data_IF_477369489297
#
_entry.id   IF_477369489297
#
_cell.length_a   1.000
_cell.length_b   1.000
_cell.length_c   1.000
_cell.angle_alpha   90.00
_cell.angle_beta   90.00
_cell.angle_gamma   90.00
#
_symmetry.space_group_name_H-M   'P 1'
#
loop_
_entity.id
_entity.type
_entity.pdbx_description
1 polymer ?
#
# COMPACT_ATOMS: atom_id res chain seq x y z
N UNK A 1 41.54 19.41 -39.31
CA UNK A 1 41.43 19.89 -37.85
C UNK A 1 39.59 20.14 -37.58
N UNK A 2 39.19 20.25 -36.84
CA UNK A 2 37.95 20.71 -36.06
C UNK A 2 36.69 19.88 -36.31
N UNK A 3 36.55 19.75 -34.75
CA UNK A 3 35.09 18.67 -34.47
C UNK A 3 34.68 20.10 -33.80
N UNK A 4 32.81 20.25 -33.78
CA UNK A 4 32.14 20.34 -33.09
C UNK A 4 30.85 19.71 -33.31
N UNK A 5 31.07 18.67 -32.14
CA UNK A 5 29.27 18.24 -31.87
C UNK A 5 28.53 18.87 -31.16
N UNK A 6 27.43 19.17 -31.16
CA UNK A 6 26.18 20.04 -30.57
C UNK A 6 25.53 18.52 -29.90
N UNK A 7 25.97 17.76 -28.81
CA UNK A 7 24.67 16.97 -28.55
C UNK A 7 23.58 17.61 -28.09
N UNK A 8 22.35 17.21 -28.40
CA UNK A 8 21.07 17.34 -28.18
C UNK A 8 20.90 15.87 -27.13
N UNK A 9 20.47 16.71 -25.79
CA UNK A 9 20.23 15.77 -24.68
C UNK A 9 18.64 16.21 -24.20
N UNK A 10 17.75 15.37 -24.61
CA UNK A 10 16.67 15.28 -24.41
C UNK A 10 16.17 15.20 -22.56
N UNK A 11 16.68 15.03 -22.08
CA UNK A 11 16.86 15.19 -20.49
C UNK A 11 16.35 16.42 -20.17
N UNK A 12 16.68 17.67 -20.97
CA UNK A 12 16.42 18.96 -20.63
C UNK A 12 14.85 19.52 -20.19
N UNK A 13 13.70 18.32 -20.62
CA UNK A 13 12.15 18.43 -20.75
C UNK A 13 11.11 18.26 -19.38
N UNK A 14 11.98 17.53 -18.58
CA UNK A 14 11.15 16.95 -17.30
C UNK A 14 11.52 17.88 -15.87
N UNK A 15 12.90 18.82 -16.32
CA UNK A 15 13.26 19.77 -15.23
C UNK A 15 12.08 21.18 -14.99
N UNK A 16 11.43 21.23 -16.14
CA UNK A 16 10.72 22.56 -16.20
C UNK A 16 9.00 22.30 -15.93
N UNK A 17 8.59 20.87 -15.70
CA UNK A 17 7.38 20.58 -14.70
C UNK A 17 6.82 20.77 -13.02
N UNK A 18 8.24 20.66 -12.13
CA UNK A 18 8.54 20.54 -11.36
C UNK A 18 8.29 22.64 -10.45
N UNK A 19 7.37 22.55 -11.25
CA UNK A 19 6.74 24.04 -10.55
C UNK A 19 6.18 24.04 -9.37
N UNK A 20 6.67 24.34 -8.21
CA UNK A 20 6.37 24.29 -6.89
C UNK A 20 4.80 24.61 -6.42
N UNK A 21 4.43 23.21 -6.28
CA UNK A 21 3.16 22.59 -5.58
C UNK A 21 3.05 23.14 -4.27
N UNK A 22 2.15 23.54 -3.41
CA UNK A 22 2.17 23.83 -2.23
C UNK A 22 2.62 22.96 -1.05
N UNK A 23 3.43 22.60 -0.52
CA UNK A 23 4.22 22.02 0.24
C UNK A 23 3.05 21.31 1.21
N UNK A 24 3.19 19.69 1.38
CA UNK A 24 2.16 19.24 2.25
C UNK A 24 2.12 20.20 3.50
N UNK A 25 2.60 21.01 4.25
CA UNK A 25 2.89 21.93 5.07
C UNK A 25 1.70 23.10 5.18
N UNK A 26 1.57 23.80 3.47
CA UNK A 26 0.35 24.36 3.08
C UNK A 26 -1.35 23.69 3.42
N UNK A 27 -0.95 22.56 3.41
CA UNK A 27 -2.27 21.56 2.70
C UNK A 27 -2.85 21.38 4.09
N UNK A 28 -1.85 21.20 5.25
CA UNK A 28 -2.25 20.95 6.74
C UNK A 28 -2.63 22.01 7.30
N UNK A 29 -1.83 23.35 7.50
CA UNK A 29 -2.52 24.26 7.69
C UNK A 29 -3.64 24.71 6.98
N UNK A 30 -3.98 24.67 5.60
CA UNK A 30 -5.51 24.85 5.28
C UNK A 30 -6.45 24.29 5.66
N UNK A 31 -6.03 23.17 6.04
CA UNK A 31 -7.20 21.74 6.77
C UNK A 31 -7.20 22.30 7.82
N UNK A 32 -6.09 22.42 9.13
CA UNK A 32 -6.38 23.30 10.02
C UNK A 32 -7.01 24.30 10.22
N UNK A 33 -7.42 25.54 8.81
CA UNK A 33 -8.09 26.16 9.04
C UNK A 33 -9.93 26.29 8.45
N UNK A 34 -9.65 25.12 8.27
CA UNK A 34 -11.37 24.58 8.57
C UNK A 34 -11.53 23.88 9.24
N UNK A 35 -11.38 23.12 9.61
CA UNK A 35 -11.44 22.59 11.24
C UNK A 35 -11.74 23.42 12.36
N UNK A 36 -11.49 25.02 12.59
CA UNK A 36 -11.36 25.62 13.39
C UNK A 36 -12.53 26.25 13.90
N UNK A 37 -13.50 25.95 12.82
CA UNK A 37 -14.65 27.21 12.74
C UNK A 37 -15.75 26.05 13.66
N UNK A 38 -16.37 26.52 14.56
CA UNK A 38 -16.96 25.33 15.49
C UNK A 38 -18.43 25.58 14.36
N UNK A 39 -19.00 25.03 13.69
CA UNK A 39 -19.77 24.88 12.87
C UNK A 39 -21.29 24.07 13.76
N UNK A 40 -21.52 24.69 14.72
CA UNK A 40 -22.76 24.51 15.60
C UNK A 40 -23.87 23.43 14.33
N UNK A 41 -24.29 22.76 14.81
CA UNK A 41 -25.02 21.78 13.95
C UNK A 41 -26.31 22.44 13.43
N UNK A 42 -27.37 22.60 12.11
CA UNK A 42 -28.47 23.14 12.55
C UNK A 42 -29.59 23.38 13.23
N UNK A 43 -30.40 24.11 13.61
CA UNK A 43 -31.79 23.86 14.46
C UNK A 43 -32.16 22.93 14.19
N UNK A 44 -32.77 22.91 12.99
CA UNK A 44 -33.58 22.00 12.09
C UNK A 44 -32.83 20.83 11.86
N UNK A 45 -31.41 20.26 11.86
CA UNK A 45 -31.15 18.96 12.00
C UNK A 45 -31.58 18.42 13.35
N UNK A 46 -30.87 19.31 14.43
CA UNK A 46 -30.84 19.03 15.81
C UNK A 46 -32.62 18.66 16.15
N UNK A 47 -33.70 19.41 15.36
CA UNK A 47 -34.67 18.80 15.82
C UNK A 47 -34.91 17.88 14.75
N UNK A 48 -34.56 17.54 14.10
CA UNK A 48 -35.00 15.92 13.08
C UNK A 48 -34.58 14.96 14.25
N UNK A 49 -33.16 15.18 14.83
CA UNK A 49 -32.41 13.84 15.53
C UNK A 49 -33.28 13.78 16.66
N UNK A 50 -33.57 14.79 17.38
CA UNK A 50 -34.37 14.49 18.52
C UNK A 50 -35.66 13.81 18.33
N UNK A 51 -36.69 14.28 16.98
CA UNK A 51 -37.65 13.56 16.55
C UNK A 51 -37.40 12.24 16.22
N UNK A 52 -36.38 11.73 15.63
CA UNK A 52 -35.75 10.40 15.68
C UNK A 52 -35.81 9.28 16.90
N UNK A 53 -34.64 10.73 17.68
CA UNK A 53 -34.48 9.79 19.27
C UNK A 53 -35.73 9.80 20.04
N UNK A 54 -36.82 10.64 20.11
CA UNK A 54 -38.11 10.32 20.60
C UNK A 54 -38.66 9.50 19.97
N UNK A 55 -39.22 9.32 19.23
CA UNK A 55 -39.64 8.12 18.26
C UNK A 55 -39.08 6.43 18.30
N UNK A 56 -37.41 6.99 18.66
CA UNK A 56 -36.98 4.91 18.54
C UNK A 56 -37.43 4.71 20.24
N UNK A 57 -37.42 5.70 21.06
CA UNK A 57 -37.77 5.51 22.52
C UNK A 57 -39.14 5.23 23.16
N UNK A 58 -40.46 5.76 22.15
CA UNK A 58 -41.46 5.64 22.42
C UNK A 58 -42.10 4.06 22.06
N UNK A 59 -41.62 3.19 21.03
CA UNK A 59 -41.93 2.21 20.46
C UNK A 59 -41.15 1.14 21.67
N UNK A 60 -40.71 1.47 23.16
CA UNK A 60 -39.83 0.89 23.61
C UNK A 60 -40.55 0.42 25.34
N UNK A 61 -41.44 1.28 25.45
CA UNK A 61 -42.74 1.45 26.34
C UNK A 61 -44.12 0.19 27.12
N UNK A 62 -44.55 -0.27 26.08
CA UNK A 62 -45.72 -0.74 26.35
C UNK A 62 -45.73 -2.64 26.43
N UNK A 63 -45.96 -2.61 27.86
CA UNK A 63 -46.69 -4.08 28.25
C UNK A 63 -47.99 -4.52 28.20
N UNK A 64 -48.37 -5.07 27.49
CA UNK A 64 -49.92 -5.50 27.56
C UNK A 64 -50.53 -6.34 26.97
N UNK A 65 -51.65 -6.90 26.71
CA UNK A 65 -51.83 -8.55 26.31
C UNK A 65 -52.23 -9.15 24.86
N UNK A 66 -51.84 -9.76 24.08
CA UNK A 66 -52.36 -10.68 22.78
C UNK A 66 -53.72 -10.84 23.22
N UNK A 67 -54.89 -11.31 22.01
CA UNK A 67 -54.41 -11.86 20.99
C UNK A 67 -55.34 -11.48 19.51
N UNK A 68 -54.58 -11.98 18.31
CA UNK A 68 -55.62 -12.25 17.05
C UNK A 68 -54.89 -11.50 15.86
N UNK A 69 -54.04 -12.08 15.25
CA UNK A 69 -53.63 -11.84 14.33
C UNK A 69 -53.63 -11.25 12.77
N UNK A 70 -52.83 -10.38 13.18
CA UNK A 70 -51.96 -9.64 11.84
C UNK A 70 -50.45 -10.18 11.66
N UNK A 71 -49.79 -10.75 10.60
CA UNK A 71 -48.67 -11.36 10.77
C UNK A 71 -48.31 -10.53 10.36
N UNK A 72 -47.67 -8.81 11.27
CA UNK A 72 -46.52 -8.59 11.10
C UNK A 72 -44.89 -9.15 11.40
N UNK A 73 -44.27 -9.86 10.38
CA UNK A 73 -42.70 -10.14 10.57
C UNK A 73 -42.27 -9.45 11.42
N UNK A 74 -41.25 -10.16 12.48
CA UNK A 74 -40.40 -9.59 13.37
C UNK A 74 -39.80 -9.37 12.04
N UNK A 75 -38.87 -8.03 12.40
CA UNK A 75 -37.11 -7.91 11.70
C UNK A 75 -36.48 -8.82 11.99
N UNK A 76 -35.50 -9.81 11.39
CA UNK A 76 -34.82 -10.75 11.94
C UNK A 76 -34.04 -9.59 12.54
N UNK A 77 -33.17 -10.87 13.46
CA UNK A 77 -32.00 -10.10 14.68
C UNK A 77 -31.11 -9.51 13.74
N UNK A 78 -30.80 -10.01 11.91
CA UNK A 78 -29.95 -9.68 10.98
C UNK A 78 -29.58 -8.49 10.94
N UNK A 79 -30.89 -7.80 11.15
CA UNK A 79 -31.17 -5.83 11.07
C UNK A 79 -30.50 -5.36 12.22
N UNK A 80 -30.04 -5.52 13.09
CA UNK A 80 -29.33 -5.16 14.40
C UNK A 80 -28.00 -5.33 13.68
N UNK A 81 -27.19 -6.26 13.52
CA UNK A 81 -26.21 -6.07 12.89
C UNK A 81 -25.52 -5.84 11.60
N UNK A 82 -26.64 -5.19 10.62
CA UNK A 82 -26.67 -4.49 9.39
C UNK A 82 -25.15 -3.61 9.43
N UNK A 83 -24.95 -2.37 10.49
CA UNK A 83 -23.84 -1.43 10.22
C UNK A 83 -22.60 -2.58 10.22
N UNK A 84 -22.51 -3.10 10.92
CA UNK A 84 -21.54 -3.77 11.35
C UNK A 84 -21.21 -5.04 10.11
N UNK A 85 -22.23 -5.59 9.72
CA UNK A 85 -22.63 -6.67 8.80
C UNK A 85 -21.83 -6.16 7.00
N UNK A 86 -22.43 -4.25 7.08
CA UNK A 86 -21.89 -3.83 6.03
C UNK A 86 -20.53 -3.18 5.87
N UNK A 87 -19.49 -3.03 7.07
CA UNK A 87 -18.71 -2.42 7.03
C UNK A 87 -17.38 -3.82 7.08
N UNK A 88 -18.06 -4.80 7.77
CA UNK A 88 -17.55 -6.25 7.48
C UNK A 88 -17.15 -6.81 5.70
N UNK A 89 -18.67 -6.81 5.46
CA UNK A 89 -19.15 -6.95 3.93
C UNK A 89 -18.03 -5.92 2.98
N UNK A 90 -18.11 -4.66 3.07
CA UNK A 90 -17.47 -3.75 2.43
C UNK A 90 -15.80 -4.09 2.96
N UNK A 91 -15.55 -4.39 3.57
CA UNK A 91 -14.25 -4.53 4.34
C UNK A 91 -13.65 -5.91 3.37
N UNK A 92 -14.38 -7.22 3.31
CA UNK A 92 -14.58 -7.87 2.70
C UNK A 92 -14.40 -8.58 1.24
N UNK A 93 -15.35 -6.94 0.56
CA UNK A 93 -15.47 -7.06 -1.03
C UNK A 93 -14.36 -5.95 -1.31
N UNK A 94 -13.81 -5.53 -0.35
CA UNK A 94 -12.48 -4.38 -0.52
C UNK A 94 -11.34 -5.63 -0.69
N UNK A 95 -11.53 -6.72 -0.15
CA UNK A 95 -10.39 -7.59 0.27
C UNK A 95 -10.64 -8.86 -0.67
N UNK A 96 -11.49 -9.22 -1.57
CA UNK A 96 -11.83 -9.77 -2.36
C UNK A 96 -11.65 -9.24 -3.94
N UNK A 97 -11.82 -7.93 -3.60
CA UNK A 97 -11.34 -7.04 -5.29
C UNK A 97 -10.10 -6.42 -5.48
N UNK A 98 -9.34 -6.30 -4.26
CA UNK A 98 -8.00 -5.81 -3.89
C UNK A 98 -6.96 -6.73 -3.82
N UNK A 99 -7.51 -8.49 -3.97
CA UNK A 99 -6.21 -9.03 -4.72
C UNK A 99 -5.77 -8.98 -6.15
N UNK A 100 -6.65 -8.20 -7.19
CA UNK A 100 -6.55 -7.84 -8.33
C UNK A 100 -5.58 -6.21 -8.55
N UNK A 101 -5.90 -5.85 -7.13
CA UNK A 101 -4.58 -4.52 -7.07
C UNK A 101 -3.58 -4.47 -6.59
N UNK A 102 -3.39 -5.00 -5.75
CA UNK A 102 -1.94 -6.05 -5.00
C UNK A 102 -1.04 -6.62 -5.94
N UNK A 103 -1.49 -6.89 -6.79
CA UNK A 103 -0.91 -7.64 -8.18
C UNK A 103 -0.83 -7.36 -9.36
N UNK A 104 -0.59 -5.56 -9.02
CA UNK A 104 -0.67 -4.48 -10.03
C UNK A 104 0.93 -4.45 -10.66
N UNK A 105 1.62 -4.62 -11.55
CA UNK A 105 2.73 -4.75 -11.35
C UNK A 105 3.31 -2.93 -12.30
N UNK A 106 4.48 -2.08 -12.51
CA UNK A 106 4.74 -1.09 -13.13
C UNK A 106 4.27 -1.56 -14.42
N UNK A 107 3.53 0.00 -14.79
CA UNK A 107 2.86 -0.02 -15.99
C UNK A 107 1.50 -0.02 -16.10
N UNK A 108 0.37 -0.67 -14.56
CA UNK A 108 -0.46 -0.80 -14.39
C UNK A 108 -0.95 0.54 -14.03
N UNK A 109 -2.57 0.93 -14.37
CA UNK A 109 -3.22 2.12 -13.50
C UNK A 109 -2.98 2.29 -12.62
N UNK A 110 -3.12 1.27 -11.82
CA UNK A 110 -3.37 1.16 -10.40
C UNK A 110 -2.30 0.40 -9.35
N UNK A 111 -0.90 0.93 -10.17
CA UNK A 111 0.32 0.60 -9.09
C UNK A 111 0.68 1.61 -8.86
N UNK A 112 0.36 3.01 -8.96
CA UNK A 112 1.06 4.24 -8.26
C UNK A 112 -0.15 4.34 -6.89
N UNK A 113 -1.35 3.81 -7.21
CA UNK A 113 -2.10 3.40 -5.70
C UNK A 113 -1.55 2.62 -4.48
N UNK A 114 -1.24 1.09 -5.43
CA UNK A 114 -0.25 0.41 -4.23
C UNK A 114 1.00 1.11 -3.86
N UNK A 115 1.91 1.74 -4.90
CA UNK A 115 3.26 2.42 -4.21
C UNK A 115 2.38 3.39 -2.91
N UNK A 116 1.36 4.35 -3.36
CA UNK A 116 0.99 4.82 -2.31
C UNK A 116 0.54 4.35 -0.60
N UNK A 117 0.03 3.29 -0.78
CA UNK A 117 -0.46 2.45 0.03
C UNK A 117 0.92 2.13 0.96
N UNK A 118 2.08 1.14 0.16
CA UNK A 118 3.23 0.86 0.89
C UNK A 118 4.42 2.07 1.13
N UNK A 119 4.09 2.98 0.97
CA UNK A 119 4.73 3.94 1.56
C UNK A 119 3.88 4.60 2.97
N UNK A 120 2.61 4.49 2.69
CA UNK A 120 1.71 4.69 3.93
C UNK A 120 2.27 4.05 5.32
N UNK A 121 1.77 2.85 4.63
CA UNK A 121 2.56 1.79 5.76
C UNK A 121 3.71 1.99 6.13
N UNK A 122 4.87 2.34 4.89
CA UNK A 122 6.37 2.21 5.42
C UNK A 122 6.27 3.11 6.82
N UNK A 123 5.82 4.63 6.37
CA UNK A 123 5.58 5.52 7.41
C UNK A 123 5.08 5.43 8.64
N UNK A 124 4.46 4.65 9.28
CA UNK A 124 3.68 4.40 10.06
C UNK A 124 4.40 3.39 10.66
N UNK A 125 5.55 2.73 10.63
CA UNK A 125 6.59 1.81 11.65
C UNK A 125 6.79 2.83 12.31
N UNK A 126 6.40 2.28 14.01
CA UNK A 126 6.91 2.51 15.30
C UNK A 126 7.91 2.93 15.31
N UNK A 127 8.79 1.85 14.72
CA UNK A 127 10.20 1.73 14.90
C UNK A 127 11.37 1.10 14.25
N UNK A 128 12.92 1.43 14.08
CA UNK A 128 13.34 1.08 13.12
C UNK A 128 13.82 -0.46 12.73
N UNK A 129 13.12 -1.22 13.60
CA UNK A 129 13.25 -3.06 13.58
C UNK A 129 11.83 -3.03 12.55
N UNK A 130 10.61 -2.86 12.95
CA UNK A 130 9.45 -3.03 12.15
C UNK A 130 9.57 -2.17 11.00
N UNK A 131 10.17 -1.20 10.61
CA UNK A 131 10.06 -0.11 9.59
C UNK A 131 11.13 -1.16 8.32
N UNK A 132 12.20 -1.42 9.19
CA UNK A 132 13.36 -2.56 8.18
C UNK A 132 12.73 -3.84 7.75
N UNK A 133 11.88 -4.64 8.46
CA UNK A 133 10.66 -5.26 8.53
C UNK A 133 10.28 -5.19 7.10
N UNK A 134 9.14 -4.18 7.57
CA UNK A 134 8.07 -3.65 5.85
C UNK A 134 9.13 -3.51 5.03
N UNK A 135 10.57 -2.83 5.10
CA UNK A 135 11.54 -2.67 3.81
C UNK A 135 11.69 -3.83 3.13
N UNK A 136 11.98 -5.44 4.03
CA UNK A 136 11.98 -6.22 3.40
C UNK A 136 11.17 -7.05 2.61
N UNK A 137 9.90 -7.20 3.20
CA UNK A 137 8.46 -7.16 2.66
C UNK A 137 8.19 -6.48 1.32
N UNK A 138 8.69 -4.70 1.27
CA UNK A 138 8.65 -4.64 0.35
C UNK A 138 9.60 -4.94 -1.05
N UNK A 139 10.64 -5.13 -0.59
CA UNK A 139 11.67 -5.32 -1.47
C UNK A 139 11.39 -7.36 -2.00
N UNK A 140 10.73 -7.58 -1.21
CA UNK A 140 9.85 -9.20 -1.79
C UNK A 140 8.77 -8.77 -2.81
N UNK A 141 7.67 -8.10 -2.74
CA UNK A 141 6.85 -7.12 -3.67
C UNK A 141 7.46 -6.98 -4.54
N UNK A 142 8.64 -5.82 -5.01
CA UNK A 142 9.43 -6.13 -6.49
C UNK A 142 10.03 -7.20 -7.02
N UNK A 143 10.37 -8.30 -5.90
CA UNK A 143 10.96 -9.43 -6.78
C UNK A 143 9.28 -10.41 -7.27
N UNK A 144 8.56 -9.94 -6.60
CA UNK A 144 7.41 -10.81 -7.30
C UNK A 144 6.33 -9.90 -8.93
N UNK A 145 6.91 -8.62 -8.61
CA UNK A 145 6.74 -7.54 -9.62
C UNK A 145 7.32 -7.64 -10.81
N UNK A 146 8.75 -7.95 -10.76
CA UNK A 146 9.67 -8.30 -11.54
C UNK A 146 9.41 -9.57 -12.37
N UNK A 147 9.48 -10.63 -11.65
CA UNK A 147 9.08 -11.52 -11.88
C UNK A 147 7.81 -11.85 -13.12
N UNK A 148 6.48 -10.77 -12.23
CA UNK A 148 4.99 -10.77 -12.77
C UNK A 148 5.46 -10.03 -14.69
N UNK A 149 6.29 -9.23 -14.27
CA UNK A 149 6.39 -8.72 -15.49
C UNK A 149 7.16 -9.55 -16.76
N UNK A 150 7.85 -10.65 -16.51
CA UNK A 150 8.55 -11.48 -17.36
C UNK A 150 6.92 -12.42 -17.93
N UNK A 151 6.03 -12.94 -17.28
CA UNK A 151 5.12 -12.96 -18.00
C UNK A 151 3.96 -12.40 -18.80
N UNK A 152 4.08 -10.86 -18.56
CA UNK A 152 3.03 -9.86 -19.08
C UNK A 152 3.01 -9.82 -20.10
N UNK A 153 2.17 -10.05 -20.65
CA UNK A 153 1.92 -9.79 -23.01
C UNK A 153 2.19 -8.20 -22.68
N UNK A 154 3.50 -7.45 -23.56
CA UNK A 154 3.67 -6.36 -24.13
C UNK A 154 5.18 -5.64 -24.52
N UNK A 155 5.31 -4.66 -25.28
CA UNK A 155 6.57 -4.59 -25.55
C UNK A 155 7.54 -3.62 -24.82
N UNK A 156 6.21 -2.50 -24.11
CA UNK A 156 7.00 -2.13 -23.54
C UNK A 156 7.25 -2.51 -22.05
N UNK A 157 7.41 -3.37 -21.63
CA UNK A 157 7.58 -3.97 -19.96
C UNK A 157 8.78 -4.22 -19.93
N UNK A 158 9.63 -4.97 -20.61
CA UNK A 158 10.80 -4.83 -20.76
C UNK A 158 11.71 -3.22 -20.14
N UNK A 159 11.41 -2.42 -20.30
CA UNK A 159 12.10 -1.16 -19.67
C UNK A 159 11.55 -0.87 -18.38
N UNK A 160 10.76 -1.90 -17.49
CA UNK A 160 10.42 -1.44 -16.54
C UNK A 160 10.62 -2.44 -15.73
N UNK A 161 11.46 -3.74 -16.42
CA UNK A 161 12.32 -5.20 -15.31
C UNK A 161 13.08 -4.34 -14.57
N UNK A 162 14.37 -3.79 -14.99
CA UNK A 162 15.86 -3.44 -14.61
C UNK A 162 15.44 -2.37 -13.30
N UNK A 163 14.47 -1.32 -13.91
CA UNK A 163 14.25 -0.35 -12.69
C UNK A 163 13.63 -1.01 -11.12
N UNK A 164 12.63 -2.28 -12.00
CA UNK A 164 12.23 -2.70 -11.07
C UNK A 164 13.32 -3.27 -9.80
N UNK A 165 14.14 -4.38 -10.82
CA UNK A 165 15.27 -5.02 -9.64
C UNK A 165 16.24 -3.92 -9.66
N UNK A 166 16.20 -3.14 -9.72
CA UNK A 166 17.22 -2.28 -9.12
C UNK A 166 16.27 -1.83 -7.55
N UNK A 167 14.96 -1.52 -7.60
CA UNK A 167 14.63 -1.05 -6.35
C UNK A 167 14.32 -2.10 -5.23
N UNK A 168 13.98 -3.15 -5.91
CA UNK A 168 14.25 -4.64 -5.15
C UNK A 168 15.75 -4.31 -4.58
N UNK A 169 16.60 -4.57 -5.10
CA UNK A 169 18.32 -4.32 -4.49
C UNK A 169 18.24 -3.35 -3.86
N UNK A 170 18.58 -2.62 -4.06
CA UNK A 170 18.34 -0.56 -2.95
C UNK A 170 17.16 -1.03 -2.10
N UNK A 171 15.99 -1.54 -1.72
CA UNK A 171 15.49 -1.35 -0.26
C UNK A 171 15.77 -2.88 -0.02
N UNK A 172 16.30 -3.86 -0.49
CA UNK A 172 17.04 -4.92 0.66
C UNK A 172 18.40 -4.56 1.35
N UNK A 173 19.32 -3.67 0.68
CA UNK A 173 20.28 -3.01 1.10
C UNK A 173 19.78 -2.14 2.34
N UNK A 174 18.73 -1.34 1.98
CA UNK A 174 18.72 -0.20 2.65
C UNK A 174 18.08 -1.28 3.97
N UNK A 175 17.09 -2.39 4.15
CA UNK A 175 16.61 -2.70 5.22
C UNK A 175 17.64 -3.61 5.79
N UNK A 176 18.72 -4.28 5.47
CA UNK A 176 19.86 -5.01 6.07
C UNK A 176 20.75 -3.94 6.88
N UNK A 177 20.95 -2.81 6.28
CA UNK A 177 21.48 -1.38 6.74
C UNK A 177 21.16 -1.28 7.98
N UNK A 178 20.24 -0.92 8.00
CA UNK A 178 19.27 -0.85 9.30
C UNK A 178 18.92 -1.53 10.18
N UNK A 179 18.97 -3.04 9.87
CA UNK A 179 18.85 -4.54 10.82
C UNK A 179 20.18 -4.56 11.38
N UNK A 180 21.37 -4.31 10.73
CA UNK A 180 22.18 -4.31 11.22
C UNK A 180 22.86 -3.21 12.22
N UNK A 181 22.33 -1.60 12.33
CA UNK A 181 22.49 -1.25 13.19
C UNK A 181 21.44 -1.39 14.87
N UNK A 182 20.19 -1.85 14.34
CA UNK A 182 19.64 -2.54 15.38
C UNK A 182 19.71 -3.44 15.85
N UNK A 183 20.63 -4.37 15.59
CA UNK A 183 21.13 -6.00 15.68
C UNK A 183 22.20 -5.50 17.18
N UNK A 184 22.85 -4.10 16.64
CA UNK A 184 24.23 -3.74 17.59
C UNK A 184 23.48 -3.35 19.36
N UNK A 185 21.98 -3.39 18.98
CA UNK A 185 21.66 -2.78 20.43
C UNK A 185 20.74 -4.04 20.58
N UNK A 186 20.12 -4.83 19.60
CA UNK A 186 19.59 -6.08 20.56
C UNK A 186 19.72 -7.51 19.76
N UNK A 187 19.39 -8.35 20.52
CA UNK A 187 19.81 -9.66 19.86
C UNK A 187 18.16 -10.81 19.22
N UNK A 188 17.81 -10.45 18.30
CA UNK A 188 17.38 -12.09 17.61
C UNK A 188 17.49 -11.12 16.09
N UNK A 189 17.60 -11.90 15.07
CA UNK A 189 16.95 -11.80 13.79
C UNK A 189 16.64 -12.96 13.02
N UNK A 190 15.73 -14.16 13.25
CA UNK A 190 15.95 -14.86 12.17
C UNK A 190 15.00 -15.26 10.92
N UNK A 191 14.61 -13.82 11.38
CA UNK A 191 13.79 -13.27 9.90
C UNK A 191 14.82 -13.17 8.69
N UNK A 192 16.20 -13.12 8.63
CA UNK A 192 16.94 -12.86 7.34
C UNK A 192 16.71 -13.70 7.05
N UNK A 193 17.12 -15.19 7.56
CA UNK A 193 17.60 -16.13 6.63
C UNK A 193 16.25 -16.93 5.87
N UNK A 194 15.35 -16.57 6.56
CA UNK A 194 14.02 -16.92 5.39
C UNK A 194 13.36 -15.79 4.20
N UNK A 195 14.19 -15.04 4.82
CA UNK A 195 13.98 -13.76 3.66
C UNK A 195 14.99 -13.98 2.37
N UNK A 196 16.17 -13.76 2.72
CA UNK A 196 17.24 -14.83 1.64
C UNK A 196 16.34 -16.08 0.88
N UNK A 197 16.18 -16.87 1.66
CA UNK A 197 15.20 -18.35 1.21
C UNK A 197 14.37 -17.46 0.13
N UNK A 198 13.88 -16.84 0.54
CA UNK A 198 12.39 -16.49 0.00
C UNK A 198 12.82 -15.79 -1.46
N UNK A 199 13.64 -14.99 -1.51
CA UNK A 199 14.18 -14.31 -2.32
C UNK A 199 15.13 -14.78 -3.48
N UNK A 200 15.92 -15.73 -3.04
CA UNK A 200 16.69 -16.73 -4.16
C UNK A 200 15.72 -17.58 -4.61
N UNK A 201 14.67 -18.28 -4.21
CA UNK A 201 13.80 -18.92 -4.79
C UNK A 201 12.55 -17.94 -6.10
N UNK A 202 12.90 -16.94 -5.42
CA UNK A 202 11.74 -16.22 -6.64
C UNK A 202 12.49 -16.05 -7.72
N UNK A 203 13.88 -15.00 -7.59
CA UNK A 203 14.90 -14.28 -8.63
C UNK A 203 16.09 -15.42 -9.50
N UNK A 204 16.21 -16.36 -8.76
CA UNK A 204 17.41 -17.63 -9.29
C UNK A 204 16.43 -17.55 -10.84
N UNK A 205 15.07 -18.06 -10.79
CA UNK A 205 14.54 -18.63 -11.68
C UNK A 205 14.52 -17.57 -13.03
N UNK A 206 14.58 -16.25 -12.58
CA UNK A 206 14.32 -15.38 -13.43
C UNK A 206 15.44 -15.44 -14.63
N UNK A 207 16.68 -15.52 -13.97
CA UNK A 207 17.82 -15.19 -14.60
C UNK A 207 17.81 -15.75 -16.19
N UNK A 208 17.77 -16.37 -16.63
CA UNK A 208 17.09 -17.27 -18.11
C UNK A 208 16.69 -16.41 -19.04
N UNK A 209 15.43 -15.94 -18.45
CA UNK A 209 13.95 -15.16 -18.87
C UNK A 209 15.09 -13.41 -19.43
N UNK A 210 15.78 -13.22 -18.39
CA UNK A 210 15.93 -11.54 -18.53
C UNK A 210 17.20 -11.34 -19.26
N UNK A 211 17.00 -10.46 -20.63
CA UNK A 211 18.02 -9.84 -21.05
C UNK A 211 19.49 -9.69 -20.30
N UNK A 212 20.74 -9.22 -21.16
CA UNK A 212 22.32 -9.65 -20.45
C UNK A 212 21.96 -8.49 -18.83
N UNK A 213 21.74 -7.45 -19.27
CA UNK A 213 21.55 -5.79 -18.79
C UNK A 213 21.02 -6.58 -17.29
N UNK A 214 20.00 -6.52 -17.59
CA UNK A 214 19.07 -7.39 -16.07
C UNK A 214 18.94 -8.42 -15.68
N UNK A 215 19.85 -9.51 -16.32
CA UNK A 215 20.39 -10.74 -15.76
C UNK A 215 22.01 -10.38 -14.75
N UNK A 216 22.66 -9.42 -15.15
CA UNK A 216 23.95 -9.15 -14.27
C UNK A 216 23.16 -8.19 -13.05
N UNK A 217 22.10 -7.63 -13.36
CA UNK A 217 21.79 -7.09 -12.11
C UNK A 217 21.15 -8.00 -11.03
N UNK A 218 20.35 -8.97 -11.58
CA UNK A 218 20.10 -10.11 -10.70
C UNK A 218 21.06 -10.89 -10.00
N UNK A 219 21.63 -11.38 -10.68
CA UNK A 219 23.16 -11.83 -10.47
C UNK A 219 23.45 -11.27 -9.44
N UNK A 220 24.34 -9.87 -9.53
CA UNK A 220 24.85 -8.74 -8.71
C UNK A 220 23.80 -9.07 -6.98
N UNK A 221 22.46 -9.01 -7.30
CA UNK A 221 22.01 -9.15 -6.13
C UNK A 221 22.04 -10.58 -5.48
N UNK A 222 21.80 -11.78 -6.32
CA UNK A 222 21.88 -13.22 -5.81
C UNK A 222 23.20 -13.12 -4.88
N UNK A 223 24.40 -12.77 -5.41
CA UNK A 223 25.73 -12.70 -4.97
C UNK A 223 25.60 -11.85 -3.56
N UNK A 224 24.74 -10.72 -3.62
CA UNK A 224 24.60 -10.26 -2.49
C UNK A 224 23.93 -9.93 -1.46
N UNK A 225 22.90 -11.56 -1.64
CA UNK A 225 21.85 -11.79 -0.48
C UNK A 225 22.70 -13.56 0.06
N UNK A 226 23.42 -13.85 -1.05
CA UNK A 226 23.86 -15.10 -0.43
C UNK A 226 25.60 -14.49 0.45
N UNK A 227 26.18 -13.77 0.46
CA UNK A 227 26.97 -12.80 1.13
C UNK A 227 26.46 -13.06 2.64
N UNK A 228 25.32 -12.52 2.67
CA UNK A 228 23.96 -12.31 4.33
C UNK A 228 24.13 -13.82 5.39
N UNK A 229 23.84 -15.06 4.52
CA UNK A 229 24.08 -16.11 4.92
C UNK A 229 25.01 -17.01 4.60
N UNK A 230 25.61 -17.35 6.07
CA UNK A 230 27.17 -17.99 5.94
C UNK A 230 26.57 -19.60 5.87
#
# INVERSE_FOLDING_TARGET
MGKRGGSWSPYGLWAALTRRGPSARALTVRLRQIGDEPREPSPEFRARLRGQLLAAHGTAGETGPEPAVGAGRRPPLLLRLRPAAMVVSVTGLMALTGLQTYGSVPGDHLYPIKRAAEATLLSLAPDDLERAQRELTAAHSRATEAAALLGYPGDDRERFIGPTLDEMADTTRSALLALRHVKRRDTHTPSIKRFTEQQRDLVAPMLPQLGDDDRTKASAYLDMIDDLTP
#
